data_IF_311703614696
#
_entry.id   IF_311703614696
#
_cell.length_a   1.000
_cell.length_b   1.000
_cell.length_c   1.000
_cell.angle_alpha   90.00
_cell.angle_beta   90.00
_cell.angle_gamma   90.00
#
_symmetry.space_group_name_H-M   'P 1'
#
loop_
_entity.id
_entity.type
_entity.pdbx_description
1 polymer ?
#
# COMPACT_ATOMS: atom_id res chain seq x y z
N UNK A 1 25.17 -16.92 5.63
CA UNK A 1 25.79 -15.92 6.18
C UNK A 1 26.26 -14.82 5.63
N UNK A 2 25.90 -13.56 5.35
CA UNK A 2 26.18 -11.97 4.64
C UNK A 2 27.55 -11.97 5.07
N UNK A 3 28.64 -11.99 4.18
CA UNK A 3 30.28 -11.53 4.15
C UNK A 3 29.82 -9.99 4.59
N UNK A 4 30.55 -9.48 5.60
CA UNK A 4 30.61 -8.20 5.24
C UNK A 4 31.90 -7.43 3.98
N UNK A 5 31.56 -6.97 3.41
CA UNK A 5 31.86 -5.82 2.53
C UNK A 5 33.59 -5.57 2.65
N UNK A 6 34.58 -5.81 1.95
CA UNK A 6 35.67 -5.16 2.17
C UNK A 6 36.02 -3.82 2.11
N UNK A 7 36.67 -3.12 2.92
CA UNK A 7 37.43 -1.83 2.69
C UNK A 7 37.28 -0.99 1.11
N UNK A 8 36.58 0.00 0.43
CA UNK A 8 36.39 0.37 -0.95
C UNK A 8 35.98 -0.33 -1.95
N UNK A 9 35.23 -1.98 -1.46
CA UNK A 9 34.38 -2.50 -2.08
C UNK A 9 32.73 -1.71 -2.73
N UNK A 10 32.89 -1.71 -3.76
CA UNK A 10 31.71 -1.30 -4.62
C UNK A 10 30.63 -2.26 -4.05
N UNK A 11 29.50 -1.52 -3.63
CA UNK A 11 28.37 -2.23 -2.87
C UNK A 11 26.99 -1.66 -3.30
N UNK A 12 25.82 -2.71 -3.36
CA UNK A 12 24.35 -2.32 -3.30
C UNK A 12 23.92 -1.68 -2.06
N UNK A 13 23.60 -0.98 -1.74
CA UNK A 13 23.01 -0.86 -0.49
C UNK A 13 21.03 -1.05 -0.40
N UNK A 14 20.89 -2.59 0.08
CA UNK A 14 19.82 -1.93 -0.24
C UNK A 14 18.55 -1.55 1.12
N UNK A 15 17.44 -1.21 0.59
CA UNK A 15 16.79 -0.29 2.04
C UNK A 15 15.48 -1.51 2.11
N UNK A 16 14.51 -1.41 2.76
CA UNK A 16 12.88 -1.28 3.00
C UNK A 16 12.82 -0.17 2.03
N UNK A 17 11.91 -1.37 1.03
CA UNK A 17 11.14 -0.75 -0.29
C UNK A 17 9.49 0.25 -0.24
N UNK A 18 9.75 -0.15 1.19
CA UNK A 18 8.35 0.41 1.82
C UNK A 18 8.87 2.53 1.19
N UNK A 19 9.67 2.69 1.58
CA UNK A 19 10.25 4.13 1.36
C UNK A 19 10.20 4.74 0.02
N UNK A 20 10.88 3.43 -1.02
CA UNK A 20 10.51 3.69 -2.44
C UNK A 20 9.35 3.08 -3.38
N UNK A 21 9.25 2.88 -3.01
CA UNK A 21 8.19 2.32 -3.73
C UNK A 21 6.64 1.23 -2.76
N UNK A 22 5.85 1.71 -2.61
CA UNK A 22 4.86 1.26 -1.14
C UNK A 22 3.56 0.37 -1.77
N UNK A 23 3.47 0.27 -2.77
CA UNK A 23 2.34 -0.22 -3.17
C UNK A 23 2.43 -0.13 -5.10
N UNK A 24 3.56 -1.35 -5.48
CA UNK A 24 4.78 -2.00 -6.20
C UNK A 24 3.17 -2.96 -7.48
N UNK A 25 2.00 -2.63 -6.93
CA UNK A 25 0.78 -3.41 -8.12
C UNK A 25 0.69 -3.67 -9.63
N UNK A 26 1.77 -2.65 -9.79
CA UNK A 26 1.90 -2.91 -11.12
C UNK A 26 2.73 -3.84 -11.80
N UNK A 27 3.93 -4.05 -10.68
CA UNK A 27 4.71 -4.95 -11.11
C UNK A 27 4.19 -6.38 -11.75
N UNK A 28 3.56 -6.69 -10.96
CA UNK A 28 2.60 -7.70 -11.64
C UNK A 28 1.77 -7.65 -13.09
N UNK A 29 1.89 -6.78 -13.69
CA UNK A 29 1.40 -6.12 -14.88
C UNK A 29 2.67 -6.60 -16.22
N UNK A 30 3.46 -6.88 -15.88
CA UNK A 30 4.91 -7.38 -16.67
C UNK A 30 4.00 -8.85 -17.43
N UNK A 31 5.18 -8.84 -18.78
CA UNK A 31 4.68 -9.97 -18.95
C UNK A 31 4.79 -10.99 -19.09
N UNK A 32 5.79 -11.63 -18.16
CA UNK A 32 5.90 -12.78 -17.53
C UNK A 32 4.77 -13.40 -16.33
N UNK A 33 4.13 -12.16 -15.76
CA UNK A 33 2.94 -12.72 -14.79
C UNK A 33 1.43 -12.24 -15.47
N UNK A 34 1.35 -12.46 -16.80
CA UNK A 34 0.07 -12.19 -17.43
C UNK A 34 -0.43 -13.52 -18.06
N UNK A 35 -1.46 -14.14 -17.33
CA UNK A 35 -2.20 -15.39 -17.82
C UNK A 35 -2.03 -15.47 -19.25
N UNK A 36 -1.43 -16.89 -19.96
CA UNK A 36 -1.62 -16.86 -21.02
C UNK A 36 -2.19 -16.99 -22.27
N UNK A 37 -2.12 -16.41 -23.37
CA UNK A 37 -2.73 -15.86 -24.08
C UNK A 37 -3.28 -14.42 -24.31
N UNK A 38 -2.94 -13.48 -23.11
CA UNK A 38 -2.78 -12.27 -23.00
C UNK A 38 -1.63 -11.82 -23.68
N UNK A 39 -1.63 -10.74 -24.90
CA UNK A 39 -0.86 -10.10 -25.82
C UNK A 39 0.19 -8.96 -24.99
N UNK A 40 1.39 -9.42 -24.34
CA UNK A 40 2.14 -8.43 -24.28
C UNK A 40 2.51 -6.99 -24.84
N UNK A 41 1.54 -6.73 -26.01
CA UNK A 41 2.00 -5.41 -26.67
C UNK A 41 1.21 -4.53 -26.53
N UNK A 42 0.22 -4.47 -25.68
CA UNK A 42 -0.60 -3.04 -25.10
C UNK A 42 -0.29 -3.20 -22.83
N UNK A 43 -0.47 -1.20 -22.93
CA UNK A 43 -0.32 -1.64 -21.32
C UNK A 43 -1.59 -2.56 -21.01
N UNK A 44 -1.38 -3.45 -20.30
CA UNK A 44 -2.29 -4.58 -19.71
C UNK A 44 -2.42 -4.82 -18.14
N UNK A 45 -3.64 -4.49 -17.48
CA UNK A 45 -3.66 -4.64 -16.16
C UNK A 45 -4.39 -6.09 -15.76
N UNK A 46 -3.24 -6.59 -15.37
CA UNK A 46 -3.11 -7.94 -14.91
C UNK A 46 -4.30 -8.45 -14.29
N UNK A 47 -5.49 -9.02 -14.74
CA UNK A 47 -7.14 -9.35 -14.33
C UNK A 47 -6.70 -10.30 -13.34
N UNK A 48 -5.93 -10.89 -12.80
CA UNK A 48 -5.55 -11.94 -11.81
C UNK A 48 -5.11 -11.39 -10.58
N UNK A 49 -4.66 -10.25 -10.51
CA UNK A 49 -3.46 -9.81 -9.76
C UNK A 49 -4.90 -8.92 -8.72
N UNK A 50 -4.49 -9.41 -7.43
CA UNK A 50 -5.18 -8.76 -6.02
C UNK A 50 -3.90 -8.17 -5.37
N UNK A 51 -4.58 -6.64 -5.08
CA UNK A 51 -3.69 -5.83 -4.35
C UNK A 51 -4.32 -5.36 -3.09
N UNK A 52 -3.36 -5.64 -2.04
CA UNK A 52 -3.56 -5.29 -0.89
C UNK A 52 -3.29 -4.28 -0.02
N UNK A 53 -4.22 -2.71 0.15
CA UNK A 53 -3.44 -1.71 0.43
C UNK A 53 -3.82 -1.31 1.95
N UNK A 54 -2.61 -0.65 3.06
CA UNK A 54 -2.81 -0.60 4.08
C UNK A 54 -3.12 0.59 3.66
N UNK A 55 -4.28 1.48 4.59
CA UNK A 55 -4.10 3.07 4.22
C UNK A 55 -4.95 3.84 5.84
N UNK A 56 -4.71 4.62 6.40
CA UNK A 56 -5.56 5.60 7.34
C UNK A 56 -7.11 5.27 7.20
N UNK A 57 -8.05 4.94 8.23
CA UNK A 57 -9.19 5.45 7.74
C UNK A 57 -9.49 6.35 6.98
N UNK A 58 -9.02 7.45 7.30
CA UNK A 58 -9.38 8.93 6.77
C UNK A 58 -9.26 8.98 5.50
N UNK A 59 -8.01 7.96 5.18
CA UNK A 59 -7.62 7.87 3.35
C UNK A 59 -8.84 7.22 2.83
N UNK A 60 -8.86 6.12 3.12
CA UNK A 60 -9.68 5.22 2.81
C UNK A 60 -11.47 5.56 2.76
N UNK A 61 -11.58 6.75 3.41
CA UNK A 61 -12.85 7.68 3.70
C UNK A 61 -12.96 8.25 2.17
N UNK A 62 -11.78 8.58 1.82
CA UNK A 62 -11.46 9.79 0.51
C UNK A 62 -11.63 8.65 -0.68
N UNK A 63 -10.86 7.44 -0.33
CA UNK A 63 -10.94 6.95 -1.87
C UNK A 63 -11.92 5.98 -2.19
N UNK A 64 -12.54 6.02 -1.37
CA UNK A 64 -14.08 5.35 -1.69
C UNK A 64 -15.11 6.06 -2.28
N UNK A 65 -15.03 7.54 -2.19
CA UNK A 65 -16.21 8.49 -2.61
C UNK A 65 -16.23 8.03 -4.11
N UNK A 66 -17.31 8.51 -4.95
CA UNK A 66 -17.83 8.47 -6.20
C UNK A 66 -17.02 8.78 -6.85
N UNK A 67 -16.02 9.98 -6.95
CA UNK A 67 -15.49 10.63 -7.77
C UNK A 67 -13.91 10.19 -7.46
N UNK A 68 -13.70 9.09 -6.76
CA UNK A 68 -12.28 8.31 -6.66
C UNK A 68 -11.41 9.31 -5.60
N UNK A 69 -10.11 9.09 -5.57
CA UNK A 69 -9.21 9.26 -4.82
C UNK A 69 -8.84 11.30 -5.70
N UNK A 70 -9.43 11.77 -4.67
CA UNK A 70 -9.07 13.42 -5.72
C UNK A 70 -8.03 14.06 -4.68
N UNK A 71 -7.50 13.35 -3.44
CA UNK A 71 -6.47 13.86 -2.76
C UNK A 71 -6.16 13.51 -1.49
N UNK A 72 -4.76 13.78 -0.92
CA UNK A 72 -4.92 13.10 0.46
C UNK A 72 -5.87 13.64 1.89
N UNK A 73 -6.31 12.95 2.51
CA UNK A 73 -7.16 12.95 3.39
C UNK A 73 -6.51 13.77 4.54
N UNK A 74 -6.82 14.71 5.40
CA UNK A 74 -6.33 15.73 5.67
C UNK A 74 -5.01 15.52 6.77
N UNK A 75 -4.50 15.52 7.26
CA UNK A 75 -3.49 14.90 8.55
C UNK A 75 -3.15 16.08 10.08
N UNK A 76 -4.10 15.88 10.60
CA UNK A 76 -3.72 17.13 11.72
C UNK A 76 -2.53 16.59 12.74
N UNK A 77 -1.92 17.56 12.71
CA UNK A 77 -0.33 17.75 13.15
C UNK A 77 -0.77 19.02 14.57
N UNK A 78 -0.17 17.88 15.12
CA UNK A 78 -0.28 18.49 16.64
C UNK A 78 0.66 18.40 17.75
N UNK A 79 2.06 17.75 17.25
CA UNK A 79 3.19 17.17 17.69
C UNK A 79 4.13 17.02 16.48
N UNK A 80 5.53 17.02 17.05
CA UNK A 80 6.47 16.26 16.23
C UNK A 80 6.39 14.98 15.63
N UNK A 81 6.16 13.92 16.51
CA UNK A 81 5.17 12.95 15.88
C UNK A 81 4.63 12.68 14.73
N UNK A 82 3.25 13.54 14.88
CA UNK A 82 2.38 13.48 14.07
C UNK A 82 2.78 14.41 12.69
N UNK A 83 3.51 15.45 12.87
CA UNK A 83 4.57 15.85 11.90
C UNK A 83 5.64 14.84 10.96
N UNK A 84 5.94 14.14 11.64
CA UNK A 84 6.97 13.27 10.69
C UNK A 84 6.16 11.96 10.60
N UNK A 85 5.03 11.72 10.96
CA UNK A 85 3.99 11.06 10.11
C UNK A 85 3.23 11.83 9.14
N UNK A 86 3.35 12.86 8.90
CA UNK A 86 2.31 13.49 8.04
C UNK A 86 3.63 13.61 6.85
N UNK A 87 5.02 13.96 7.15
CA UNK A 87 5.92 14.03 5.83
C UNK A 87 5.99 12.59 5.74
N UNK A 88 6.53 11.81 5.92
CA UNK A 88 5.87 10.48 5.73
C UNK A 88 4.80 9.85 5.09
N UNK A 89 3.86 10.22 5.33
CA UNK A 89 2.68 9.90 4.48
C UNK A 89 2.43 10.82 3.17
N UNK A 90 2.94 12.10 3.19
CA UNK A 90 3.10 12.84 1.63
C UNK A 90 4.34 11.79 0.80
N UNK A 91 5.52 11.23 1.98
CA UNK A 91 6.59 10.84 0.87
C UNK A 91 5.98 9.97 0.17
N UNK A 92 5.46 8.65 0.84
CA UNK A 92 4.81 7.14 0.39
C UNK A 92 3.52 7.47 -0.95
N UNK A 93 2.95 8.56 -0.80
CA UNK A 93 2.24 8.43 -1.61
C UNK A 93 2.35 9.33 -2.96
N UNK A 94 3.71 10.29 -3.05
CA UNK A 94 4.60 10.87 -4.17
C UNK A 94 5.43 9.75 -4.87
N UNK A 95 5.96 8.92 -4.21
CA UNK A 95 7.25 8.09 -4.83
C UNK A 95 6.52 7.19 -5.47
N UNK A 96 5.24 6.60 -5.81
CA UNK A 96 4.64 5.82 -6.26
C UNK A 96 3.05 5.41 -6.21
N UNK A 97 2.14 6.70 -6.91
CA UNK A 97 0.75 6.63 -7.06
C UNK A 97 0.20 5.58 -7.50
N UNK A 98 -0.85 4.77 -6.85
CA UNK A 98 -1.30 3.99 -7.56
C UNK A 98 -2.35 4.56 -8.62
N UNK A 99 -2.68 4.26 -9.82
CA UNK A 99 -2.98 4.77 -10.96
C UNK A 99 -4.91 4.57 -10.82
N UNK A 100 -5.21 4.90 -11.66
CA UNK A 100 -6.71 4.69 -11.74
C UNK A 100 -7.24 3.40 -11.68
N UNK A 101 -6.81 2.83 -12.43
CA UNK A 101 -7.02 1.13 -13.05
C UNK A 101 -6.62 0.38 -12.29
N UNK A 102 -5.64 0.68 -10.95
CA UNK A 102 -5.31 -0.09 -9.80
C UNK A 102 -6.49 -0.63 -8.63
N UNK A 103 -7.25 0.80 -8.55
CA UNK A 103 -8.18 0.33 -7.64
C UNK A 103 -9.42 -0.41 -7.59
N UNK A 104 -9.95 -1.05 -9.14
CA UNK A 104 -10.82 -1.98 -9.21
C UNK A 104 -10.21 -3.08 -8.74
N UNK A 105 -9.34 -3.34 -8.51
CA UNK A 105 -8.03 -4.55 -7.83
C UNK A 105 -7.70 -4.43 -6.85
N UNK A 106 -8.07 -3.34 -5.73
CA UNK A 106 -7.64 -3.11 -4.70
C UNK A 106 -8.43 -3.09 -3.21
N UNK A 107 -7.80 -4.16 -2.55
CA UNK A 107 -8.02 -4.40 -1.25
C UNK A 107 -8.00 -3.00 -0.15
N UNK A 108 -9.16 -2.21 0.02
CA UNK A 108 -8.07 -0.64 0.95
C UNK A 108 -8.44 -1.35 2.28
N UNK A 109 -7.24 -1.73 3.19
CA UNK A 109 -7.29 -2.34 5.20
C UNK A 109 -7.23 -0.77 5.48
N UNK A 110 -7.88 -1.01 6.57
CA UNK A 110 -7.99 0.50 7.47
C UNK A 110 -6.52 0.16 8.19
N UNK A 111 -5.81 0.81 8.54
CA UNK A 111 -4.42 0.30 9.58
C UNK A 111 -5.59 0.80 11.07
N UNK A 112 -6.69 0.87 11.35
CA UNK A 112 -7.23 1.12 12.73
C UNK A 112 -6.60 2.48 13.38
N UNK A 113 -6.01 2.87 12.78
CA UNK A 113 -5.08 3.94 13.58
C UNK A 113 -3.55 3.65 14.55
N UNK A 114 -3.14 2.17 14.18
CA UNK A 114 -1.90 1.81 14.25
C UNK A 114 -1.10 2.17 14.07
N UNK A 115 -0.13 2.27 14.64
CA UNK A 115 1.16 3.29 14.22
C UNK A 115 1.92 1.85 13.49
N UNK A 116 2.79 2.35 12.45
CA UNK A 116 3.62 1.50 11.87
C UNK A 116 5.00 1.07 12.99
N UNK A 117 5.41 1.47 13.79
CA UNK A 117 5.83 1.29 15.05
C UNK A 117 5.69 0.29 15.26
N UNK A 118 6.66 -1.08 15.37
CA UNK A 118 6.62 -2.35 15.79
C UNK A 118 6.08 -2.48 17.57
N UNK A 119 5.15 -2.60 18.18
CA UNK A 119 5.43 -2.40 19.67
C UNK A 119 4.36 -4.07 19.68
N UNK A 120 4.92 -4.10 21.23
CA UNK A 120 3.98 -4.97 21.84
C UNK A 120 2.70 -5.16 21.79
N UNK A 121 1.43 -6.02 20.62
CA UNK A 121 0.55 -5.87 20.58
C UNK A 121 -0.53 -7.04 21.84
N UNK A 122 -1.39 -6.34 22.25
CA UNK A 122 -1.98 -7.57 22.86
C UNK A 122 -3.33 -8.44 22.17
N UNK A 123 -4.46 -9.13 22.49
CA UNK A 123 -4.58 -10.04 21.61
C UNK A 123 -5.50 -9.32 20.99
N UNK A 124 -6.85 -8.45 21.84
CA UNK A 124 -7.45 -7.61 21.25
C UNK A 124 -6.98 -6.80 20.09
N UNK A 125 -6.14 -5.96 20.33
CA UNK A 125 -5.11 -5.13 19.34
C UNK A 125 -4.96 -6.00 17.86
N UNK A 126 -4.67 -7.49 17.64
CA UNK A 126 -4.35 -8.20 16.89
C UNK A 126 -5.79 -8.49 16.28
N UNK A 127 -6.91 -8.98 17.29
CA UNK A 127 -7.94 -9.23 16.96
C UNK A 127 -8.87 -8.07 15.78
N UNK A 128 -8.34 -6.50 16.54
CA UNK A 128 -9.04 -5.53 16.04
C UNK A 128 -8.40 -5.44 14.34
N UNK A 129 -6.59 -5.30 14.20
CA UNK A 129 -6.43 -5.86 13.11
C UNK A 129 -6.87 -6.65 12.05
N UNK A 130 -7.05 -7.84 12.37
CA UNK A 130 -7.58 -8.64 11.77
C UNK A 130 -8.94 -9.26 11.21
N UNK A 131 -9.92 -7.96 12.49
CA UNK A 131 -11.49 -7.70 11.74
C UNK A 131 -11.61 -6.46 10.99
N UNK A 132 -10.13 -5.98 10.45
CA UNK A 132 -9.96 -4.56 9.44
C UNK A 132 -9.86 -5.10 8.33
N UNK A 133 -9.06 -6.38 8.22
CA UNK A 133 -8.98 -6.87 7.03
C UNK A 133 -9.94 -7.55 6.30
N UNK A 134 -10.55 -8.23 7.24
CA UNK A 134 -12.05 -8.91 6.95
C UNK A 134 -13.25 -7.54 6.28
N UNK A 135 -13.34 -6.68 7.06
CA UNK A 135 -14.18 -5.70 6.34
C UNK A 135 -13.51 -5.17 5.04
N UNK A 136 -12.48 -4.62 4.84
CA UNK A 136 -11.71 -4.37 3.96
C UNK A 136 -12.54 -5.11 2.95
N UNK A 137 -12.04 -6.83 2.99
CA UNK A 137 -12.27 -8.07 1.74
C UNK A 137 -13.83 -7.83 1.60
N UNK A 138 -14.39 -7.44 2.72
CA UNK A 138 -16.00 -7.44 2.58
C UNK A 138 -16.69 -6.68 1.62
N UNK A 139 -16.13 -5.05 1.66
CA UNK A 139 -16.27 -3.99 1.03
C UNK A 139 -15.75 -4.56 -0.26
N UNK A 140 -14.49 -4.64 0.03
CA UNK A 140 -14.13 -4.77 -1.87
C UNK A 140 -14.91 -6.06 -2.58
N UNK A 141 -15.45 -6.78 -2.28
CA UNK A 141 -16.60 -7.71 -2.57
C UNK A 141 -17.62 -7.13 -2.94
N UNK A 142 -18.61 -6.54 -2.37
CA UNK A 142 -19.49 -5.98 -1.93
C UNK A 142 -19.48 -4.75 -3.47
N UNK A 143 -18.08 -3.84 -3.58
CA UNK A 143 -18.69 -3.28 -4.76
C UNK A 143 -18.24 -3.82 -6.18
N UNK A 144 -18.36 -5.68 -6.07
CA UNK A 144 -17.87 -6.24 -7.77
C UNK A 144 -19.27 -6.88 -8.15
N UNK A 145 -20.46 -6.80 -7.35
CA UNK A 145 -22.18 -7.67 -6.87
C UNK A 145 -22.71 -6.28 -7.58
#
# INVERSE_FOLDING_TARGET
MVQKPARGQAVEVLVDGGLLANYPVSLFDQPQYLPAGMRANQPTVNPETLGLRLDRPEQIAYDTLTTGRQQLAPYQINSFGSYVGALYNVALENLNPARPADWPRTVSISTAGFNPKIKRMTAEQKQQLMDSGRAGVQQFLARRL
#
